data_IF_115717438226
#
_entry.id   IF_115717438226
#
_cell.length_a   1.000
_cell.length_b   1.000
_cell.length_c   1.000
_cell.angle_alpha   90.00
_cell.angle_beta   90.00
_cell.angle_gamma   90.00
#
_symmetry.space_group_name_H-M   'P 1'
#
loop_
_entity.id
_entity.type
_entity.pdbx_description
1 polymer ?
#
# COMPACT_ATOMS: atom_id res chain seq x y z
N UNK A 1 -13.32 58.06 14.69
CA UNK A 1 -14.30 57.29 15.01
C UNK A 1 -14.72 56.65 13.16
N UNK A 2 -13.63 56.11 12.39
CA UNK A 2 -14.35 55.62 11.43
C UNK A 2 -13.71 53.46 11.84
N UNK A 3 -14.60 52.98 12.06
CA UNK A 3 -15.08 51.17 11.61
C UNK A 3 -14.23 51.07 10.37
N UNK A 4 -13.27 50.48 10.05
CA UNK A 4 -13.13 49.70 9.20
C UNK A 4 -13.62 48.07 9.30
N UNK A 5 -14.50 47.80 9.28
CA UNK A 5 -14.83 46.32 9.63
C UNK A 5 -14.82 45.26 8.51
N UNK A 6 -13.51 45.00 8.32
CA UNK A 6 -13.18 43.47 7.56
C UNK A 6 -14.31 43.21 6.72
N UNK A 7 -14.54 43.10 5.48
CA UNK A 7 -15.51 42.24 4.60
C UNK A 7 -15.08 40.47 4.20
N UNK A 8 -15.58 39.91 5.48
CA UNK A 8 -15.78 38.56 5.31
C UNK A 8 -16.48 38.27 3.94
N UNK A 9 -15.63 37.63 3.21
CA UNK A 9 -15.81 36.97 2.16
C UNK A 9 -16.79 35.56 2.15
N UNK A 10 -18.09 35.97 2.22
CA UNK A 10 -19.46 34.98 2.21
C UNK A 10 -19.43 34.56 0.92
N UNK A 11 -18.73 32.93 0.57
CA UNK A 11 -18.97 32.11 -0.28
C UNK A 11 -20.54 32.21 -0.64
N UNK A 12 -20.97 32.73 -1.99
CA UNK A 12 -22.48 32.25 -2.20
C UNK A 12 -22.92 31.23 -1.87
N UNK A 13 -24.07 30.83 -1.66
CA UNK A 13 -24.98 29.40 -1.68
C UNK A 13 -24.40 28.08 -2.54
N UNK A 14 -24.90 28.70 -3.61
CA UNK A 14 -24.62 28.28 -5.27
C UNK A 14 -23.58 28.07 -5.28
N UNK A 15 -22.15 29.20 -5.30
CA UNK A 15 -21.18 28.87 -5.35
C UNK A 15 -20.90 27.24 -4.73
N UNK A 16 -21.18 27.51 -2.92
CA UNK A 16 -21.04 26.38 -2.00
C UNK A 16 -21.57 24.95 -2.46
N UNK A 17 -22.81 25.30 -3.10
CA UNK A 17 -23.40 23.43 -3.29
C UNK A 17 -22.40 23.19 -4.63
N UNK A 18 -21.88 24.08 -5.71
CA UNK A 18 -21.01 24.08 -6.78
C UNK A 18 -19.95 23.18 -6.25
N UNK A 19 -19.41 23.85 -5.36
CA UNK A 19 -18.00 23.29 -4.89
C UNK A 19 -18.39 21.69 -4.21
N UNK A 20 -19.06 21.95 -3.20
CA UNK A 20 -19.52 20.63 -2.36
C UNK A 20 -19.92 19.24 -3.99
N UNK A 21 -20.68 19.93 -4.42
CA UNK A 21 -20.74 18.66 -5.74
C UNK A 21 -19.30 18.06 -6.44
N UNK A 22 -18.80 19.03 -6.82
CA UNK A 22 -17.35 19.30 -7.16
C UNK A 22 -16.43 18.20 -6.54
N UNK A 23 -16.37 18.79 -4.96
CA UNK A 23 -15.82 17.84 -4.10
C UNK A 23 -16.07 16.54 -3.63
N UNK A 24 -17.55 15.79 -3.55
CA UNK A 24 -18.16 14.67 -3.64
C UNK A 24 -17.54 13.93 -4.73
N UNK A 25 -17.64 14.64 -6.18
CA UNK A 25 -17.21 13.81 -6.84
C UNK A 25 -15.93 12.99 -7.10
N UNK A 26 -14.87 14.18 -6.79
CA UNK A 26 -13.37 13.96 -6.61
C UNK A 26 -13.03 12.74 -5.58
N UNK A 27 -13.83 12.83 -4.74
CA UNK A 27 -13.64 11.99 -3.48
C UNK A 27 -14.26 10.52 -3.89
N UNK A 28 -15.26 10.31 -4.88
CA UNK A 28 -16.08 9.08 -5.19
C UNK A 28 -14.79 8.81 -5.99
N UNK A 29 -14.26 9.71 -6.90
CA UNK A 29 -13.33 9.00 -8.13
C UNK A 29 -11.89 8.59 -7.55
N UNK A 30 -11.75 9.53 -6.16
CA UNK A 30 -10.30 8.96 -5.50
C UNK A 30 -10.44 7.57 -4.79
N UNK A 31 -11.62 7.17 -4.80
CA UNK A 31 -12.17 6.15 -3.49
C UNK A 31 -12.22 4.86 -4.49
N UNK A 32 -12.35 5.27 -5.97
CA UNK A 32 -12.70 4.02 -6.66
C UNK A 32 -11.27 4.18 -7.33
N UNK A 33 -10.39 4.65 -7.42
CA UNK A 33 -9.11 4.15 -8.21
C UNK A 33 -8.62 3.95 -7.11
N UNK A 34 -8.42 4.41 -5.22
CA UNK A 34 -7.68 3.81 -4.46
C UNK A 34 -7.66 2.45 -4.62
N UNK A 35 -9.23 2.04 -4.42
CA UNK A 35 -10.02 0.67 -4.58
C UNK A 35 -9.08 -0.39 -6.03
N UNK A 36 -9.33 -0.18 -6.85
CA UNK A 36 -8.82 -0.21 -8.26
C UNK A 36 -7.39 -0.81 -7.55
N UNK A 37 -6.26 0.58 -7.45
CA UNK A 37 -4.98 0.31 -7.16
C UNK A 37 -4.90 -0.90 -6.02
N UNK A 38 -5.51 -1.02 -5.17
CA UNK A 38 -5.65 -2.15 -3.95
C UNK A 38 -6.19 -3.57 -4.68
N UNK A 39 -6.55 -3.71 -5.29
CA UNK A 39 -7.16 -5.17 -6.10
C UNK A 39 -5.60 -5.47 -7.03
N UNK A 40 -5.18 -4.84 -7.58
CA UNK A 40 -3.82 -4.63 -8.64
C UNK A 40 -2.88 -4.96 -6.96
N UNK A 41 -2.67 -4.39 -6.46
CA UNK A 41 -1.63 -4.91 -5.36
C UNK A 41 -1.34 -5.79 -5.01
N UNK A 42 -3.01 -6.62 -4.31
CA UNK A 42 -3.36 -7.80 -3.95
C UNK A 42 -2.62 -8.89 -4.93
N UNK A 43 -2.85 -8.81 -6.30
CA UNK A 43 -2.57 -9.52 -7.58
C UNK A 43 -1.22 -9.68 -7.27
N UNK A 44 -0.54 -8.80 -7.56
CA UNK A 44 1.30 -8.67 -7.35
C UNK A 44 1.52 -8.88 -6.16
N UNK A 45 0.72 -9.23 -5.00
CA UNK A 45 0.97 -9.65 -4.03
C UNK A 45 1.26 -11.13 -3.93
N UNK A 46 0.17 -11.70 -4.82
CA UNK A 46 -0.16 -13.44 -5.06
C UNK A 46 1.00 -13.48 -5.67
N UNK A 47 1.02 -12.84 -6.88
CA UNK A 47 2.51 -13.55 -8.21
C UNK A 47 3.88 -13.40 -7.79
N UNK A 48 3.73 -12.08 -6.59
CA UNK A 48 5.24 -12.37 -5.89
C UNK A 48 5.34 -14.03 -5.16
N UNK A 49 4.11 -13.70 -3.89
CA UNK A 49 4.57 -15.12 -3.45
C UNK A 49 4.33 -16.41 -3.92
N UNK A 50 3.97 -16.85 -5.20
CA UNK A 50 4.16 -17.71 -6.10
C UNK A 50 5.94 -17.78 -6.67
N UNK A 51 5.93 -16.36 -6.98
CA UNK A 51 7.35 -16.41 -7.55
C UNK A 51 8.28 -16.74 -6.45
N UNK A 52 8.54 -16.02 -5.29
CA UNK A 52 9.25 -16.38 -4.27
C UNK A 52 9.47 -18.12 -4.12
N UNK A 53 7.72 -18.65 -3.46
CA UNK A 53 8.04 -20.14 -4.01
C UNK A 53 8.72 -20.85 -4.19
N UNK A 54 8.08 -20.77 -5.93
CA UNK A 54 8.87 -21.21 -7.11
C UNK A 54 9.80 -21.52 -7.29
N UNK A 55 10.31 -20.05 -6.97
CA UNK A 55 11.75 -19.53 -7.87
C UNK A 55 13.19 -19.77 -6.78
N UNK A 56 13.01 -19.60 -5.60
CA UNK A 56 13.41 -19.30 -5.06
C UNK A 56 13.46 -20.33 -3.19
N UNK A 57 12.62 -21.59 -3.52
CA UNK A 57 12.20 -22.30 -2.69
C UNK A 57 11.77 -22.06 -0.57
N UNK A 58 11.38 -20.40 -0.94
CA UNK A 58 11.16 -19.97 0.10
C UNK A 58 10.13 -20.57 0.64
N UNK A 59 9.58 -21.02 2.06
CA UNK A 59 8.79 -21.85 2.52
C UNK A 59 7.51 -20.95 3.18
N UNK A 60 7.44 -19.52 3.31
CA UNK A 60 6.60 -18.86 4.01
C UNK A 60 6.61 -17.61 3.36
N UNK A 61 5.30 -17.12 2.64
CA UNK A 61 5.48 -15.66 2.56
C UNK A 61 4.50 -14.70 3.26
N UNK A 62 4.23 -13.75 3.99
CA UNK A 62 3.38 -13.06 4.91
C UNK A 62 3.35 -11.52 4.24
N UNK A 63 2.50 -11.43 4.23
CA UNK A 63 2.02 -10.14 3.78
C UNK A 63 1.64 -9.08 4.92
N UNK A 64 2.40 -7.92 5.02
CA UNK A 64 1.87 -6.83 6.32
C UNK A 64 1.92 -5.61 5.96
N UNK A 65 1.93 -4.58 6.97
CA UNK A 65 1.96 -3.06 6.64
C UNK A 65 0.74 -3.08 5.63
N UNK A 66 0.38 -1.87 4.67
CA UNK A 66 -0.83 -1.08 4.46
C UNK A 66 -1.58 -1.70 3.82
N UNK A 67 -1.27 -2.90 3.17
CA UNK A 67 -2.31 -3.44 2.15
C UNK A 67 -3.18 -4.27 2.69
N UNK A 68 -2.56 -5.09 3.74
CA UNK A 68 -3.02 -5.89 4.83
C UNK A 68 -4.25 -5.38 5.73
N UNK A 69 -4.05 -4.12 5.77
CA UNK A 69 -4.65 -3.51 6.67
C UNK A 69 -5.67 -2.24 5.66
N UNK A 70 -7.03 -2.35 5.23
CA UNK A 70 -7.83 -1.17 4.73
C UNK A 70 -7.73 0.34 5.25
N UNK A 71 -7.76 0.45 6.28
CA UNK A 71 -7.83 1.62 6.88
C UNK A 71 -6.42 2.50 6.27
N UNK A 72 -5.27 1.77 6.16
CA UNK A 72 -4.06 2.13 6.35
C UNK A 72 -3.43 2.48 4.78
N UNK A 73 -4.02 1.85 4.12
CA UNK A 73 -3.73 1.41 2.32
C UNK A 73 -4.44 3.40 1.58
N UNK A 74 -3.04 3.70 0.63
CA UNK A 74 -2.93 4.98 0.03
C UNK A 74 -2.53 4.86 -1.34
N UNK A 75 -2.55 6.09 -2.32
CA UNK A 75 -2.29 6.03 -3.60
C UNK A 75 -0.68 5.82 -3.24
N UNK A 76 0.15 5.51 -2.81
CA UNK A 76 1.46 5.69 -2.58
C UNK A 76 2.05 4.78 -1.65
N UNK A 77 0.86 3.68 -1.38
CA UNK A 77 1.34 2.27 -0.86
C UNK A 77 1.95 1.18 -1.52
N UNK A 78 3.15 1.06 -1.37
CA UNK A 78 3.98 -0.32 -1.46
C UNK A 78 3.36 -1.96 -1.01
N UNK A 79 4.15 -2.94 -1.10
CA UNK A 79 3.49 -3.79 -1.05
C UNK A 79 4.58 -5.10 0.11
N UNK A 80 4.32 -4.64 1.50
CA UNK A 80 5.31 -5.40 2.09
C UNK A 80 5.53 -6.90 2.93
N UNK A 81 6.56 -7.21 2.19
CA UNK A 81 6.59 -9.17 1.97
C UNK A 81 7.63 -9.38 3.33
N UNK A 82 7.42 -10.11 4.41
CA UNK A 82 8.13 -11.04 4.73
C UNK A 82 8.45 -12.63 4.55
N UNK A 83 9.19 -13.15 4.02
CA UNK A 83 10.07 -14.08 3.62
C UNK A 83 10.77 -15.42 4.83
N UNK A 84 10.44 -16.41 4.15
CA UNK A 84 11.46 -17.88 5.66
C UNK A 84 11.75 -18.57 4.45
N UNK A 85 13.08 -18.83 4.95
CA UNK A 85 14.31 -19.33 4.39
C UNK A 85 14.49 -18.71 2.86
N UNK A 86 14.96 -17.89 2.69
CA UNK A 86 15.42 -17.05 1.15
C UNK A 86 16.93 -16.79 1.64
N UNK A 87 17.68 -17.73 1.01
CA UNK A 87 19.06 -17.51 0.62
C UNK A 87 19.68 -15.72 0.59
N UNK A 88 20.38 -15.47 1.24
CA UNK A 88 21.31 -14.27 1.49
C UNK A 88 21.55 -13.28 0.10
N UNK A 89 22.27 -14.66 -0.34
CA UNK A 89 22.80 -14.61 -1.92
C UNK A 89 21.95 -14.54 -3.19
N UNK A 90 20.38 -15.02 -2.94
CA UNK A 90 20.06 -15.15 -3.63
C UNK A 90 18.84 -13.55 -3.56
N UNK A 91 19.08 -12.82 -2.62
CA UNK A 91 18.20 -11.41 -2.19
C UNK A 91 17.70 -10.36 -3.40
N UNK A 92 19.27 -10.20 -4.05
CA UNK A 92 19.37 -8.68 -4.81
C UNK A 92 18.57 -9.68 -5.90
N UNK A 93 18.59 -10.29 -6.56
CA UNK A 93 17.97 -11.61 -7.81
C UNK A 93 16.70 -11.76 -7.67
N UNK A 94 15.64 -12.00 -6.13
CA UNK A 94 14.51 -12.27 -6.06
C UNK A 94 14.00 -10.71 -6.31
N UNK A 95 14.75 -9.42 -5.34
CA UNK A 95 14.04 -8.65 -5.81
C UNK A 95 13.91 -7.88 -7.58
N UNK A 96 14.77 -7.95 -8.20
CA UNK A 96 15.00 -7.43 -9.60
C UNK A 96 13.62 -8.53 -10.08
N UNK A 97 13.48 -9.54 -9.59
CA UNK A 97 11.96 -10.42 -10.45
C UNK A 97 11.08 -9.95 -9.81
N UNK A 98 10.77 -9.95 -8.08
CA UNK A 98 9.80 -8.55 -7.83
C UNK A 98 9.34 -7.26 -8.70
N UNK A 99 10.59 -6.57 -9.11
CA UNK A 99 10.66 -5.41 -9.67
C UNK A 99 9.36 -5.44 -10.98
N UNK A 100 10.16 -6.51 -11.89
CA UNK A 100 9.34 -6.88 -13.06
C UNK A 100 7.80 -7.27 -12.90
N UNK A 101 7.63 -7.64 -11.99
CA UNK A 101 6.34 -8.36 -11.85
C UNK A 101 5.02 -6.77 -12.44
N UNK A 102 5.33 -5.88 -11.50
CA UNK A 102 4.55 -4.69 -11.69
C UNK A 102 5.12 -3.40 -11.63
N UNK A 103 6.24 -2.82 -12.29
CA UNK A 103 6.68 -1.36 -11.86
C UNK A 103 6.35 -0.25 -11.41
N UNK A 104 4.78 -0.40 -11.63
CA UNK A 104 3.73 0.57 -10.87
C UNK A 104 3.75 0.41 -9.47
N UNK A 105 3.93 -0.82 -8.86
CA UNK A 105 3.91 -0.42 -7.26
C UNK A 105 4.96 -1.24 -6.96
N UNK A 106 5.74 -0.58 -6.01
CA UNK A 106 6.43 -0.99 -5.33
C UNK A 106 6.58 -2.37 -4.26
N UNK A 107 7.34 -3.25 -4.23
CA UNK A 107 7.51 -4.36 -3.47
C UNK A 107 8.47 -4.36 -2.06
N UNK A 108 8.89 -4.16 -1.17
CA UNK A 108 9.45 -4.57 -0.20
C UNK A 108 9.62 -5.82 0.34
N UNK A 109 10.63 -6.25 0.61
CA UNK A 109 11.17 -8.08 0.45
C UNK A 109 12.08 -7.69 2.32
N UNK A 110 11.34 -8.53 2.75
CA UNK A 110 12.10 -8.88 4.22
C UNK A 110 12.41 -10.26 4.51
N UNK A 111 13.84 -10.72 4.37
CA UNK A 111 14.08 -11.76 5.51
C UNK A 111 13.49 -12.23 6.51
N UNK A 112 12.65 -12.95 7.07
CA UNK A 112 12.47 -13.37 8.56
C UNK A 112 14.00 -13.29 9.20
N UNK A 113 14.89 -14.23 8.62
CA UNK A 113 15.97 -14.42 9.63
C UNK A 113 16.72 -13.27 9.60
N UNK A 114 16.26 -11.90 8.90
CA UNK A 114 17.50 -10.55 8.93
C UNK A 114 16.48 -9.89 10.48
N UNK A 115 15.40 -10.46 10.75
CA UNK A 115 14.55 -9.53 11.36
C UNK A 115 14.22 -9.64 13.14
N UNK A 116 14.65 -8.35 14.11
CA UNK A 116 14.46 -8.58 15.25
C UNK A 116 12.90 -9.05 15.77
N UNK A 117 13.37 -10.55 16.35
CA UNK A 117 12.18 -11.60 16.95
C UNK A 117 10.54 -11.60 17.16
N UNK A 118 11.07 -10.14 18.09
CA UNK A 118 10.13 -9.12 18.16
C UNK A 118 8.83 -8.99 17.22
N UNK A 119 9.45 -8.38 16.18
CA UNK A 119 8.97 -8.09 14.85
C UNK A 119 8.20 -8.98 13.75
N UNK A 120 9.09 -10.18 13.86
CA UNK A 120 8.58 -11.39 13.24
C UNK A 120 6.87 -11.73 13.84
N UNK A 121 7.56 -11.68 15.34
CA UNK A 121 6.26 -12.41 16.15
C UNK A 121 4.97 -11.72 15.42
N UNK A 122 5.23 -10.03 15.66
CA UNK A 122 4.09 -9.19 15.32
C UNK A 122 3.47 -9.58 13.82
N UNK A 123 4.42 -9.71 13.32
CA UNK A 123 4.18 -9.96 11.52
C UNK A 123 3.25 -11.31 11.51
N UNK A 124 3.82 -11.99 12.38
CA UNK A 124 3.04 -13.80 12.04
C UNK A 124 1.48 -13.58 12.77
N UNK A 125 1.47 -12.62 14.16
CA UNK A 125 0.45 -12.63 14.71
C UNK A 125 -0.79 -11.69 13.60
N UNK A 126 -0.15 -10.38 12.88
CA UNK A 126 -1.05 -9.58 12.28
C UNK A 126 -1.40 -9.59 11.01
N UNK A 127 0.02 -9.88 10.12
CA UNK A 127 -0.19 -10.38 8.40
C UNK A 127 -0.92 -11.47 8.05
N UNK A 128 -1.23 -11.22 6.54
CA UNK A 128 -2.12 -12.13 5.92
C UNK A 128 -1.10 -13.50 5.54
N UNK A 129 -1.22 -14.97 5.50
CA UNK A 129 -0.13 -15.44 4.52
C UNK A 129 -0.71 -15.78 3.13
N UNK A 130 0.14 -15.53 2.12
CA UNK A 130 0.15 -15.76 0.78
C UNK A 130 0.33 -16.98 0.78
#
# INVERSE_FOLDING_TARGET
MRAHVTEQSLIDPEQMRQYRATAHRRMAQQREALEVRRQAAWQTAHRAAVLLKTTYDVTRVVLFGSLSRNELFSPHSDIDLVVWGLDETRYYRAVSRLIDLDPSIAIDLLRAEALPTALVTMIETTGVTL
#
